data_IF_871113758218
#
_entry.id   IF_871113758218
#
_cell.length_a   1.000
_cell.length_b   1.000
_cell.length_c   1.000
_cell.angle_alpha   90.00
_cell.angle_beta   90.00
_cell.angle_gamma   90.00
#
_symmetry.space_group_name_H-M   'P 1'
#
loop_
_entity.id
_entity.type
_entity.pdbx_description
1 polymer ?
#
# COMPACT_ATOMS: atom_id res chain seq x y z
N UNK A 1 6.60 -27.88 -40.00
CA UNK A 1 7.37 -27.20 -38.48
C UNK A 1 6.91 -26.15 -38.51
N UNK A 2 5.65 -25.98 -37.43
CA UNK A 2 4.94 -24.44 -37.00
C UNK A 2 5.42 -24.87 -35.59
N UNK A 3 6.55 -23.96 -35.06
CA UNK A 3 6.70 -23.64 -33.82
C UNK A 3 5.53 -22.89 -33.07
N UNK A 4 4.86 -22.83 -32.32
CA UNK A 4 3.68 -22.08 -31.83
C UNK A 4 4.54 -21.72 -30.70
N UNK A 5 4.42 -19.95 -30.47
CA UNK A 5 4.77 -19.16 -29.66
C UNK A 5 4.44 -19.58 -28.36
N UNK A 6 5.62 -20.12 -27.95
CA UNK A 6 5.52 -19.72 -26.82
C UNK A 6 5.38 -18.58 -25.96
N UNK A 7 3.99 -18.27 -25.83
CA UNK A 7 3.74 -16.99 -24.70
C UNK A 7 4.43 -17.08 -23.72
N UNK A 8 5.33 -16.50 -23.22
CA UNK A 8 6.20 -16.64 -22.39
C UNK A 8 5.37 -16.18 -20.80
N UNK A 9 4.49 -17.05 -20.23
CA UNK A 9 4.19 -17.07 -18.75
C UNK A 9 4.49 -15.96 -18.50
N UNK A 10 4.13 -15.12 -17.87
CA UNK A 10 4.62 -14.47 -16.99
C UNK A 10 4.64 -15.18 -15.19
N UNK A 11 5.74 -16.02 -15.27
CA UNK A 11 5.64 -17.24 -13.99
C UNK A 11 5.11 -16.07 -12.69
N UNK A 12 4.37 -17.31 -11.89
CA UNK A 12 4.07 -16.49 -10.25
C UNK A 12 5.26 -16.27 -9.58
N UNK A 13 5.45 -15.27 -9.28
CA UNK A 13 6.73 -15.25 -8.18
C UNK A 13 7.50 -16.55 -7.40
N UNK A 14 8.62 -16.79 -7.53
CA UNK A 14 8.40 -18.22 -6.55
C UNK A 14 8.66 -18.63 -5.31
N UNK A 15 8.50 -17.61 -4.56
CA UNK A 15 7.93 -17.47 -3.00
C UNK A 15 6.82 -16.96 -3.12
N UNK A 16 5.52 -17.23 -3.89
CA UNK A 16 4.67 -16.61 -3.62
C UNK A 16 3.64 -17.55 -3.83
N UNK A 17 2.39 -17.80 -4.14
CA UNK A 17 1.12 -18.64 -5.04
C UNK A 17 0.14 -17.56 -5.71
N UNK A 18 -0.03 -18.07 -6.97
CA UNK A 18 -0.89 -17.08 -7.90
C UNK A 18 -1.84 -18.37 -7.99
N UNK A 19 -3.28 -17.08 -7.66
CA UNK A 19 -4.67 -18.10 -8.66
C UNK A 19 -5.53 -16.96 -10.00
N UNK A 20 -5.74 -17.15 -10.49
CA UNK A 20 -6.22 -16.26 -11.96
C UNK A 20 -5.10 -14.76 -11.42
N UNK A 21 -5.40 -13.81 -11.30
CA UNK A 21 -5.12 -12.73 -11.39
C UNK A 21 -4.30 -11.76 -10.11
N UNK A 22 -4.99 -13.02 -8.85
CA UNK A 22 -4.37 -12.68 -7.68
C UNK A 22 -2.61 -13.41 -7.85
N UNK A 23 -2.08 -12.58 -6.90
CA UNK A 23 -0.57 -12.89 -6.12
C UNK A 23 -0.68 -13.15 -4.61
N UNK A 24 -0.68 -14.24 -4.01
CA UNK A 24 -0.37 -13.94 -3.13
C UNK A 24 1.02 -14.20 -2.78
N UNK A 25 1.59 -13.11 -1.74
CA UNK A 25 2.97 -13.55 -1.43
C UNK A 25 3.00 -13.18 0.52
N UNK A 26 1.56 -13.49 1.08
CA UNK A 26 1.40 -12.73 2.73
C UNK A 26 1.99 -13.85 3.29
N UNK A 27 2.46 -13.63 4.53
CA UNK A 27 3.48 -14.69 5.63
C UNK A 27 4.49 -15.53 4.96
N UNK A 28 5.41 -14.86 4.47
CA UNK A 28 6.47 -15.54 3.61
C UNK A 28 8.05 -15.42 4.16
N UNK A 29 7.51 -14.43 4.97
CA UNK A 29 9.02 -13.83 5.84
C UNK A 29 9.79 -12.89 4.37
N UNK A 30 9.30 -12.06 3.77
CA UNK A 30 9.92 -11.61 2.51
C UNK A 30 10.25 -10.51 3.35
N UNK A 31 12.01 -9.79 2.61
CA UNK A 31 12.08 -8.60 3.25
C UNK A 31 11.92 -7.73 2.13
N UNK A 32 11.55 -7.98 1.04
CA UNK A 32 11.43 -7.18 -0.20
C UNK A 32 10.60 -7.70 -0.57
N UNK A 33 9.69 -6.63 -2.04
CA UNK A 33 8.57 -6.87 -2.65
C UNK A 33 9.21 -8.02 -3.96
N UNK A 34 9.07 -9.29 -3.95
CA UNK A 34 9.53 -10.17 -5.24
C UNK A 34 9.26 -9.55 -6.66
N UNK A 35 10.42 -9.82 -7.04
CA UNK A 35 10.82 -9.72 -8.75
C UNK A 35 9.56 -10.72 -9.51
N UNK A 36 8.88 -9.70 -10.45
CA UNK A 36 8.15 -10.67 -11.54
C UNK A 36 6.82 -10.92 -11.21
N UNK A 37 6.25 -9.62 -10.63
CA UNK A 37 4.95 -9.93 -10.55
C UNK A 37 4.09 -9.91 -11.76
N UNK A 38 3.17 -11.07 -12.54
CA UNK A 38 2.43 -10.39 -13.61
C UNK A 38 1.71 -9.02 -13.52
N UNK A 39 1.93 -8.28 -15.08
CA UNK A 39 1.61 -6.84 -15.11
C UNK A 39 -0.32 -7.21 -15.07
N UNK A 40 -0.61 -8.20 -15.46
CA UNK A 40 -2.19 -8.77 -15.30
C UNK A 40 -2.77 -8.75 -13.50
N UNK A 41 -1.71 -8.72 -12.58
CA UNK A 41 -2.30 -9.24 -11.38
C UNK A 41 -3.24 -7.67 -11.05
N UNK A 42 -4.46 -8.04 -10.30
CA UNK A 42 -5.30 -7.39 -9.96
C UNK A 42 -5.51 -7.40 -8.21
N UNK A 43 -5.23 -8.33 -7.86
CA UNK A 43 -4.86 -8.44 -6.17
C UNK A 43 -3.31 -8.74 -5.85
N UNK A 44 -2.90 -7.93 -5.34
CA UNK A 44 -0.99 -8.16 -4.43
C UNK A 44 -1.38 -8.27 -2.63
N UNK A 45 -1.49 -9.03 -2.52
CA UNK A 45 -1.02 -9.81 -1.03
C UNK A 45 0.67 -9.63 -0.91
N UNK A 46 0.94 -8.73 -0.10
CA UNK A 46 2.25 -8.82 0.69
C UNK A 46 2.56 -8.71 2.13
N UNK A 47 1.43 -8.78 2.90
CA UNK A 47 1.60 -8.66 4.14
C UNK A 47 1.85 -9.69 4.93
N UNK A 48 2.05 -9.32 6.28
CA UNK A 48 2.88 -10.16 7.39
C UNK A 48 3.92 -10.43 7.05
N UNK A 49 4.71 -10.21 6.31
CA UNK A 49 6.23 -9.97 5.95
C UNK A 49 7.40 -8.76 6.72
N UNK A 50 8.45 -8.67 6.49
CA UNK A 50 9.94 -8.22 7.04
C UNK A 50 9.94 -6.82 6.02
N UNK A 51 9.42 -6.84 5.15
CA UNK A 51 9.88 -5.41 4.03
C UNK A 51 9.89 -4.36 4.75
N UNK A 52 11.29 -3.97 4.89
CA UNK A 52 11.91 -2.58 5.34
C UNK A 52 11.47 -1.55 4.53
N UNK A 53 11.63 -1.56 3.02
CA UNK A 53 11.78 -0.52 1.98
C UNK A 53 10.75 -1.08 0.62
N UNK A 54 10.29 0.17 0.11
CA UNK A 54 9.96 -0.20 -1.14
C UNK A 54 10.62 0.45 -2.45
N UNK A 55 11.20 -0.12 -3.67
CA UNK A 55 12.04 0.36 -4.78
C UNK A 55 11.28 1.40 -5.07
N UNK A 56 11.71 2.25 -5.77
CA UNK A 56 11.09 3.38 -6.56
C UNK A 56 10.76 2.73 -7.73
N UNK A 57 9.38 2.73 -8.54
CA UNK A 57 8.77 2.40 -9.01
C UNK A 57 8.14 0.89 -9.34
N UNK A 58 8.28 0.09 -8.26
CA UNK A 58 7.93 -0.84 -7.55
C UNK A 58 7.06 -1.52 -8.50
N UNK A 59 6.01 -0.48 -8.03
CA UNK A 59 4.62 -1.06 -8.86
C UNK A 59 4.02 -0.65 -10.17
N UNK A 60 4.77 0.17 -11.06
CA UNK A 60 4.80 1.07 -12.14
C UNK A 60 4.11 0.02 -13.68
N UNK A 61 4.52 -1.48 -13.30
CA UNK A 61 3.61 -2.09 -14.25
C UNK A 61 2.55 -2.47 -13.82
N UNK A 62 2.21 -2.77 -12.91
CA UNK A 62 0.88 -3.18 -11.92
C UNK A 62 -0.31 -2.28 -12.00
N UNK A 63 -0.34 -2.00 -13.26
CA UNK A 63 -1.72 -0.81 -14.25
C UNK A 63 -3.28 -1.50 -13.45
N UNK A 64 -3.22 -2.28 -13.60
CA UNK A 64 -4.56 -3.18 -13.32
C UNK A 64 -4.68 -3.42 -12.10
N UNK A 65 -3.64 -2.75 -10.57
CA UNK A 65 -4.22 -3.79 -9.29
C UNK A 65 -5.77 -2.64 -8.95
N UNK A 66 -5.90 -3.35 -8.37
CA UNK A 66 -7.44 -3.09 -7.65
C UNK A 66 -7.16 -2.93 -6.09
N UNK A 67 -6.24 -4.05 -5.45
CA UNK A 67 -6.32 -3.99 -4.05
C UNK A 67 -4.72 -4.47 -3.92
N UNK A 68 -3.93 -3.70 -3.40
CA UNK A 68 -2.47 -3.93 -2.82
C UNK A 68 -2.37 -3.72 -1.12
N UNK A 69 -2.17 -5.10 -0.38
CA UNK A 69 -2.10 -5.12 1.16
C UNK A 69 -0.73 -5.48 1.38
N UNK A 70 0.02 -4.25 1.95
CA UNK A 70 1.36 -3.99 2.41
C UNK A 70 1.20 -4.29 4.38
N UNK A 71 -0.02 -4.42 4.80
CA UNK A 71 0.26 -4.75 6.10
C UNK A 71 0.81 -5.25 6.65
N UNK A 72 1.65 -5.10 7.89
CA UNK A 72 2.36 -5.99 8.67
C UNK A 72 3.51 -6.47 8.49
N UNK A 73 4.13 -5.13 7.65
CA UNK A 73 5.54 -4.95 7.61
C UNK A 73 6.66 -4.24 8.10
N UNK A 74 7.73 -3.82 8.17
CA UNK A 74 8.89 -3.19 8.82
C UNK A 74 8.60 -1.85 7.61
N UNK A 75 8.12 -1.32 6.79
CA UNK A 75 8.28 0.27 6.12
C UNK A 75 8.28 1.31 7.01
N UNK A 76 9.39 1.92 6.71
CA UNK A 76 9.92 3.34 7.73
C UNK A 76 9.43 4.73 6.62
N UNK A 77 9.59 4.17 5.38
CA UNK A 77 9.47 5.65 4.30
C UNK A 77 8.79 4.77 3.10
N UNK A 78 8.23 5.74 2.23
CA UNK A 78 7.94 5.55 0.80
C UNK A 78 8.75 6.09 -0.22
N UNK A 79 8.40 5.45 -0.98
CA UNK A 79 9.31 6.77 -2.05
C UNK A 79 8.57 7.23 -2.66
N UNK A 80 8.79 8.44 -3.60
CA UNK A 80 7.92 9.36 -3.85
C UNK A 80 7.42 8.79 -5.12
N UNK A 81 6.22 8.83 -5.64
CA UNK A 81 5.41 8.77 -6.39
C UNK A 81 5.21 7.27 -7.08
N UNK A 82 5.41 6.62 -5.77
CA UNK A 82 5.46 5.01 -5.58
C UNK A 82 4.38 4.21 -5.88
N UNK A 83 2.55 5.00 -6.30
CA UNK A 83 1.87 4.53 -6.37
C UNK A 83 1.15 5.40 -7.49
N UNK A 84 2.05 5.81 -7.97
CA UNK A 84 1.53 6.98 -9.32
C UNK A 84 0.81 6.20 -10.33
N UNK A 85 0.89 5.06 -10.59
CA UNK A 85 0.31 4.38 -11.76
C UNK A 85 -0.49 3.38 -11.23
N UNK A 86 -1.17 3.46 -10.34
CA UNK A 86 -2.12 2.69 -9.64
C UNK A 86 -3.59 3.53 -9.46
N UNK A 87 -3.94 3.83 -10.59
CA UNK A 87 -5.60 4.72 -10.78
C UNK A 87 -6.22 4.06 -10.35
N UNK A 88 -6.28 2.39 -10.29
CA UNK A 88 -7.75 1.74 -10.65
C UNK A 88 -7.50 1.37 -9.01
N UNK A 89 -6.24 1.75 -8.20
CA UNK A 89 -6.37 1.13 -6.97
C UNK A 89 -7.71 1.36 -6.03
N UNK A 90 -8.25 0.40 -5.72
CA UNK A 90 -9.82 0.80 -4.74
C UNK A 90 -9.13 0.33 -3.58
N UNK A 91 -8.38 -0.61 -2.79
CA UNK A 91 -7.65 -0.50 -1.49
C UNK A 91 -6.13 -0.75 -1.41
N UNK A 92 -5.92 0.35 -0.65
CA UNK A 92 -4.85 -0.29 0.05
C UNK A 92 -4.45 -0.09 1.45
N UNK A 93 -3.65 -1.91 1.95
CA UNK A 93 -3.42 -0.98 3.44
C UNK A 93 -2.35 -0.97 3.66
N UNK A 94 -2.19 0.01 4.49
CA UNK A 94 -0.75 -0.02 5.56
C UNK A 94 -0.23 0.16 6.74
N UNK A 95 -1.42 -0.83 7.21
CA UNK A 95 -1.41 -0.70 8.81
C UNK A 95 -0.32 -1.54 9.10
N UNK A 96 -0.07 -1.15 10.23
CA UNK A 96 1.04 -1.99 11.65
C UNK A 96 2.14 -1.97 10.52
N UNK A 97 2.90 -0.74 10.50
CA UNK A 97 4.12 -0.16 9.93
C UNK A 97 4.69 0.61 10.75
N UNK A 98 6.12 1.31 10.02
CA UNK A 98 7.14 2.02 10.86
C UNK A 98 6.71 3.13 10.21
N UNK A 99 5.99 3.88 9.51
CA UNK A 99 6.04 4.81 8.79
C UNK A 99 5.21 6.18 9.79
N UNK A 100 6.70 6.96 9.81
CA UNK A 100 6.24 8.22 10.64
C UNK A 100 5.53 9.26 9.35
N UNK A 101 5.38 9.61 8.02
CA UNK A 101 4.67 10.88 7.40
C UNK A 101 4.69 9.75 5.83
N UNK A 102 3.85 10.55 5.08
CA UNK A 102 3.19 10.03 3.52
C UNK A 102 4.38 11.08 3.10
N UNK A 103 4.55 11.09 1.72
CA UNK A 103 5.42 12.23 0.82
C UNK A 103 4.50 12.93 0.36
N UNK A 104 4.49 14.03 0.11
CA UNK A 104 3.53 14.92 -0.58
C UNK A 104 3.32 14.34 -1.72
N UNK A 105 1.52 14.01 -2.12
CA UNK A 105 1.21 13.91 -3.31
C UNK A 105 1.41 11.82 -2.96
N UNK A 106 1.79 11.30 -2.71
CA UNK A 106 1.54 9.86 -2.99
C UNK A 106 0.19 9.70 -3.02
N UNK A 107 -0.68 9.73 -2.62
CA UNK A 107 -2.08 9.50 -3.31
C UNK A 107 -3.32 10.04 -3.95
N UNK A 108 -2.17 10.64 -4.88
CA UNK A 108 -3.26 12.16 -5.17
C UNK A 108 -3.46 11.27 -6.36
N UNK A 109 -2.70 10.18 -7.18
CA UNK A 109 -3.40 9.64 -8.20
C UNK A 109 -4.00 8.80 -7.97
N UNK A 110 -4.66 8.05 -6.50
CA UNK A 110 -5.56 7.38 -6.48
C UNK A 110 -7.11 7.41 -6.35
N UNK A 111 -7.10 7.78 -7.86
CA UNK A 111 -8.47 8.42 -8.05
C UNK A 111 -9.68 7.45 -7.72
N UNK A 112 -9.35 5.97 -8.13
CA UNK A 112 -10.67 5.06 -7.59
C UNK A 112 -10.46 4.55 -6.00
N UNK A 113 -9.60 5.10 -5.43
CA UNK A 113 -9.36 4.32 -3.94
C UNK A 113 -11.11 4.74 -2.70
N UNK A 114 -11.35 3.23 -2.10
CA UNK A 114 -12.39 3.40 -1.56
C UNK A 114 -12.68 3.24 -0.17
N UNK A 115 -11.11 2.54 0.18
CA UNK A 115 -10.50 2.04 1.80
C UNK A 115 -9.25 2.28 1.31
N UNK A 116 -8.51 2.97 2.38
CA UNK A 116 -7.69 2.99 2.93
C UNK A 116 -7.06 2.21 4.78
N UNK A 117 -6.36 2.04 5.04
CA UNK A 117 -5.85 1.87 6.59
C UNK A 117 -4.51 2.23 6.55
N UNK A 118 -4.66 3.34 7.79
CA UNK A 118 -3.33 3.65 8.06
C UNK A 118 -2.90 3.76 9.56
N UNK A 119 -3.98 2.90 10.40
CA UNK A 119 -3.20 2.92 12.00
C UNK A 119 -2.05 2.01 12.10
N UNK A 120 -2.00 1.80 13.35
CA UNK A 120 -0.38 1.02 13.72
C UNK A 120 0.78 1.50 12.94
N UNK A 121 0.80 2.55 12.84
CA UNK A 121 2.24 2.98 12.69
C UNK A 121 2.15 4.78 13.39
N UNK A 122 3.77 4.75 13.93
CA UNK A 122 3.91 5.74 14.71
C UNK A 122 4.19 7.38 13.66
N UNK A 123 3.01 7.88 13.72
CA UNK A 123 3.31 9.13 12.60
C UNK A 123 3.29 10.38 13.32
N UNK A 124 4.25 10.45 13.04
CA UNK A 124 5.33 11.55 13.42
C UNK A 124 4.43 13.02 13.12
N UNK A 125 3.72 13.46 14.37
CA UNK A 125 3.20 14.80 13.62
C UNK A 125 3.44 15.96 14.78
N UNK A 126 4.81 15.85 15.81
CA UNK A 126 5.90 17.44 15.22
C UNK A 126 6.45 17.63 14.06
N UNK A 127 6.63 16.96 13.32
CA UNK A 127 7.40 17.29 11.52
C UNK A 127 6.16 17.80 10.76
N UNK A 128 6.55 18.76 9.79
CA UNK A 128 5.84 19.42 8.83
C UNK A 128 5.40 18.52 7.66
N UNK A 129 6.51 17.13 7.31
CA UNK A 129 6.04 16.37 6.50
C UNK A 129 4.81 15.35 6.73
N UNK A 130 4.45 15.78 7.98
CA UNK A 130 2.45 15.14 8.41
C UNK A 130 1.55 16.04 7.63
N UNK A 131 1.84 16.92 7.15
CA UNK A 131 0.92 18.11 6.65
C UNK A 131 -0.20 17.58 5.41
N UNK A 132 1.05 16.79 4.66
CA UNK A 132 0.39 16.21 3.71
C UNK A 132 -0.80 15.10 4.05
N UNK A 133 -0.49 14.77 4.83
CA UNK A 133 -1.57 13.26 5.72
C UNK A 133 -2.83 13.80 5.99
N UNK A 134 -2.53 14.63 6.97
CA UNK A 134 -3.51 15.88 7.90
C UNK A 134 -4.65 15.55 7.04
N UNK A 135 -4.00 16.60 5.98
CA UNK A 135 -4.90 17.58 5.19
C UNK A 135 -5.79 16.30 4.42
N UNK A 136 -4.84 15.30 3.70
CA UNK A 136 -5.50 14.56 2.97
C UNK A 136 -6.65 13.52 3.28
N UNK A 137 -6.22 13.06 4.75
CA UNK A 137 -7.46 12.37 5.70
C UNK A 137 -8.75 13.70 5.65
N UNK A 138 -8.30 14.74 6.14
CA UNK A 138 -9.00 15.74 6.20
C UNK A 138 -10.62 15.79 5.20
N UNK A 139 -9.99 15.71 4.06
CA UNK A 139 -10.45 15.98 2.37
C UNK A 139 -11.19 14.69 2.11
N UNK A 140 -10.80 13.39 2.68
CA UNK A 140 -10.82 12.27 2.15
C UNK A 140 -11.72 11.31 3.50
N UNK A 141 -11.98 11.95 4.49
CA UNK A 141 -12.94 10.90 5.64
C UNK A 141 -13.17 9.83 5.41
N UNK A 142 -14.45 9.60 4.21
CA UNK A 142 -14.79 8.52 3.68
C UNK A 142 -13.85 7.35 3.50
N UNK A 143 -13.29 7.18 3.46
CA UNK A 143 -11.93 6.22 2.79
C UNK A 143 -11.30 5.64 3.86
N UNK A 144 -11.14 6.57 4.91
CA UNK A 144 -9.84 5.60 5.95
C UNK A 144 -11.01 4.67 6.38
N UNK A 145 -10.48 3.76 6.96
CA UNK A 145 -11.09 2.48 7.53
C UNK A 145 -10.51 1.80 9.30
N UNK A 146 -11.66 1.71 9.63
CA UNK A 146 -11.25 0.72 10.95
C UNK A 146 -10.95 -0.66 10.97
N UNK A 147 -9.49 -1.13 11.49
CA UNK A 147 -9.01 -2.15 11.09
C UNK A 147 -10.03 -3.62 11.75
N UNK A 148 -11.22 -3.22 12.43
CA UNK A 148 -11.44 -3.95 13.16
C UNK A 148 -13.07 -4.18 12.70
N UNK A 149 -13.71 -3.40 12.14
CA UNK A 149 -14.81 -3.19 11.83
C UNK A 149 -15.05 -3.14 10.48
N UNK A 150 -14.25 -2.40 9.42
CA UNK A 150 -13.80 -1.84 8.08
C UNK A 150 -14.80 -0.68 7.95
N UNK A 151 -15.38 -0.23 8.93
CA UNK A 151 -15.91 1.19 9.21
C UNK A 151 -15.77 2.31 8.60
N UNK A 152 -16.02 3.46 8.07
CA UNK A 152 -15.27 4.15 8.25
C UNK A 152 -14.78 5.20 9.89
N UNK A 153 -13.56 5.52 9.60
CA UNK A 153 -12.97 5.82 10.77
C UNK A 153 -11.72 6.52 10.34
N UNK A 154 -11.90 8.25 10.06
CA UNK A 154 -10.76 8.89 9.90
C UNK A 154 -9.84 9.23 10.81
N UNK A 155 -10.68 9.31 12.43
CA UNK A 155 -9.58 9.03 13.40
C UNK A 155 -8.66 8.25 13.94
N UNK A 156 -8.71 6.95 12.76
CA UNK A 156 -7.20 5.60 12.96
C UNK A 156 -6.56 5.80 12.94
N UNK A 157 -6.15 6.90 12.07
CA UNK A 157 -4.33 7.21 12.08
C UNK A 157 -4.45 8.01 13.24
N UNK A 158 -3.38 8.11 14.12
CA UNK A 158 -2.73 8.47 15.59
C UNK A 158 -1.46 9.26 15.77
N UNK A 159 -1.47 10.04 15.84
CA UNK A 159 0.22 10.62 16.16
C UNK A 159 0.71 9.66 17.67
N UNK A 160 2.07 9.46 16.50
CA UNK A 160 2.87 8.88 18.14
C UNK A 160 2.73 9.62 19.52
N UNK A 161 3.42 8.72 20.43
CA UNK A 161 3.10 9.80 21.67
C UNK A 161 1.52 10.97 22.50
N UNK A 162 1.04 11.40 21.42
CA UNK A 162 0.29 11.84 22.15
C UNK A 162 -1.67 11.45 21.60
N UNK A 163 -1.13 10.15 20.81
CA UNK A 163 -2.61 8.83 20.48
C UNK A 163 -3.93 10.48 20.04
N UNK A 164 -3.36 11.88 19.88
CA UNK A 164 -4.53 12.15 19.43
C UNK A 164 -4.73 12.21 17.44
N UNK A 165 -5.56 12.32 16.96
CA UNK A 165 -6.23 12.18 15.55
C UNK A 165 -5.03 12.77 14.44
N UNK A 166 -4.21 12.02 13.82
CA UNK A 166 -3.33 12.86 12.76
C UNK A 166 -4.41 13.92 12.07
N UNK A 167 -5.45 13.94 11.40
CA UNK A 167 -5.97 14.67 10.85
C UNK A 167 -6.70 16.31 11.83
N UNK A 168 -6.41 16.22 12.58
CA UNK A 168 -6.74 17.06 13.45
C UNK A 168 -5.55 18.04 13.89
N UNK A 169 -3.90 17.65 12.87
CA UNK A 169 -2.42 18.75 12.94
C UNK A 169 -3.08 19.40 12.06
N UNK A 170 -2.74 20.89 12.33
CA UNK A 170 -2.88 22.16 11.17
C UNK A 170 -1.49 22.41 10.57
#
# INVERSE_FOLDING_TARGET
AFGALVQSAVACPARCSCSGTDVHCNSKSLASVPAGIPSTTLVLYLNDNQITKLEPGVFDSLKQLTVLNLADNQLTTLPVGVYDKLTKLTHLALHINQLKSIPRGAFDNLKSLTHIWLFGNPWDCACSDILYLSRWISQHPGVVKNPNTGSVDPDSARCSGTNTPVRAVT
#
